data_IF_806837142874
#
_entry.id   IF_806837142874
#
_cell.length_a   1.000
_cell.length_b   1.000
_cell.length_c   1.000
_cell.angle_alpha   90.00
_cell.angle_beta   90.00
_cell.angle_gamma   90.00
#
_symmetry.space_group_name_H-M   'P 1'
#
loop_
_entity.id
_entity.type
_entity.pdbx_description
1 polymer ?
#
# COMPACT_ATOMS: atom_id res chain seq x y z
N UNK A 1 7.53 -18.42 0.57
CA UNK A 1 6.67 -18.20 -1.02
C UNK A 1 5.11 -17.75 -0.95
N UNK A 2 5.27 -16.96 -1.65
CA UNK A 2 4.04 -16.04 -1.71
C UNK A 2 3.04 -16.90 -2.27
N UNK A 3 1.69 -17.59 -1.62
CA UNK A 3 0.50 -18.07 -2.09
C UNK A 3 -0.29 -17.68 -3.40
N UNK A 4 -0.28 -16.52 -3.41
CA UNK A 4 -0.75 -15.57 -4.50
C UNK A 4 -0.09 -14.65 -5.15
N UNK A 5 -0.51 -14.17 -6.18
CA UNK A 5 0.54 -13.26 -7.28
C UNK A 5 0.39 -11.56 -6.58
N UNK A 6 -0.85 -11.23 -6.22
CA UNK A 6 -1.02 -9.61 -5.68
C UNK A 6 -0.06 -9.70 -3.73
N UNK A 7 -0.26 -10.79 -3.13
CA UNK A 7 0.94 -11.19 -2.20
C UNK A 7 2.05 -11.03 -2.10
N UNK A 8 2.31 -11.49 -3.26
CA UNK A 8 3.76 -11.20 -3.74
C UNK A 8 4.69 -9.79 -4.45
N UNK A 9 3.72 -8.93 -4.78
CA UNK A 9 4.05 -7.99 -5.63
C UNK A 9 3.47 -6.65 -4.18
N UNK A 10 2.30 -7.14 -2.93
CA UNK A 10 2.27 -6.70 -1.85
C UNK A 10 3.20 -6.67 -0.63
N UNK A 11 4.38 -7.39 -0.87
CA UNK A 11 5.38 -7.71 -0.13
C UNK A 11 6.27 -6.44 -0.26
N UNK A 12 6.28 -6.41 -1.52
CA UNK A 12 7.59 -5.47 -2.01
C UNK A 12 7.50 -3.66 -1.71
N UNK A 13 5.78 -3.93 -1.86
CA UNK A 13 5.50 -2.68 -1.25
C UNK A 13 5.09 -2.28 0.29
N UNK A 14 5.78 -3.64 0.87
CA UNK A 14 5.80 -3.44 2.69
C UNK A 14 7.14 -3.75 3.22
N UNK A 15 8.07 -3.77 1.97
CA UNK A 15 9.68 -3.97 2.20
C UNK A 15 10.13 -2.95 2.41
N UNK A 16 9.29 -1.52 2.58
CA UNK A 16 9.77 -0.25 2.56
C UNK A 16 10.90 0.07 3.70
N UNK A 17 11.67 0.97 3.84
CA UNK A 17 12.72 1.56 4.84
C UNK A 17 12.12 1.92 5.33
N UNK A 18 11.33 3.09 5.03
CA UNK A 18 10.56 3.99 5.90
C UNK A 18 8.72 3.94 6.10
N UNK A 19 9.16 4.32 7.42
CA UNK A 19 7.38 3.90 7.82
C UNK A 19 6.99 5.23 8.42
N UNK A 20 5.49 5.16 8.51
CA UNK A 20 4.99 6.43 9.09
C UNK A 20 4.20 5.72 10.08
N UNK A 21 4.92 5.91 11.18
CA UNK A 21 3.50 5.55 12.63
C UNK A 21 2.59 6.83 12.98
N UNK A 22 1.50 6.66 13.15
CA UNK A 22 0.58 7.53 13.85
C UNK A 22 0.75 7.05 15.37
N UNK A 23 1.00 8.34 15.77
CA UNK A 23 1.14 7.93 17.29
C UNK A 23 -0.11 8.91 18.16
N UNK A 24 -1.18 9.75 17.64
CA UNK A 24 -2.17 10.42 18.25
C UNK A 24 -2.59 10.66 16.75
N UNK A 25 -4.22 10.90 16.88
CA UNK A 25 -5.23 11.61 15.81
C UNK A 25 -4.95 12.42 15.06
N UNK A 26 -3.27 13.20 15.47
CA UNK A 26 -2.89 14.83 15.20
C UNK A 26 -1.48 14.46 15.14
N UNK A 27 -0.87 13.54 15.33
CA UNK A 27 0.90 13.79 15.40
C UNK A 27 1.32 12.00 14.89
N UNK A 28 2.41 12.10 14.07
CA UNK A 28 3.09 10.97 14.00
C UNK A 28 4.13 10.73 13.99
N UNK A 29 5.04 9.90 13.43
CA UNK A 29 6.66 9.87 13.73
C UNK A 29 7.26 9.22 12.59
N UNK A 30 8.09 9.99 11.56
CA UNK A 30 8.62 9.16 10.34
C UNK A 30 9.92 8.43 10.98
N UNK A 31 9.96 6.97 10.63
CA UNK A 31 11.36 6.45 11.14
C UNK A 31 11.98 5.53 9.81
N UNK A 32 13.27 5.85 9.41
CA UNK A 32 13.87 4.79 8.52
C UNK A 32 14.38 3.72 9.24
N UNK A 33 13.78 2.17 8.77
CA UNK A 33 14.33 1.41 9.36
C UNK A 33 14.56 0.53 8.28
N UNK A 34 16.23 -0.78 8.53
CA UNK A 34 16.55 -1.64 6.96
C UNK A 34 15.19 -1.99 6.13
N UNK A 35 15.28 -2.53 5.30
CA UNK A 35 14.41 -3.31 4.29
C UNK A 35 13.96 -4.30 4.82
N UNK A 36 12.68 -4.38 4.91
CA UNK A 36 11.49 -5.76 5.35
C UNK A 36 11.74 -5.81 6.89
N UNK A 37 12.66 -5.08 7.44
CA UNK A 37 12.44 -4.93 8.55
C UNK A 37 11.46 -4.65 9.58
N UNK A 38 11.20 -4.83 11.13
CA UNK A 38 10.44 -4.70 11.72
C UNK A 38 10.78 -3.90 12.77
N UNK A 39 9.89 -2.71 12.98
CA UNK A 39 9.81 -1.17 14.39
C UNK A 39 10.95 -2.08 14.93
N UNK A 40 12.01 -1.16 15.27
CA UNK A 40 12.66 -1.65 16.53
C UNK A 40 12.42 -1.20 18.02
N UNK A 41 11.17 -0.52 17.89
CA UNK A 41 10.48 0.32 19.12
C UNK A 41 9.18 0.05 18.81
N UNK A 42 8.78 -0.42 20.19
CA UNK A 42 6.90 -0.67 19.87
C UNK A 42 6.02 0.23 20.05
N UNK A 43 6.15 1.01 19.10
CA UNK A 43 5.13 2.61 18.57
C UNK A 43 3.71 1.85 18.36
N UNK A 44 3.22 1.47 18.89
CA UNK A 44 1.19 1.14 18.44
C UNK A 44 0.84 2.52 17.83
N UNK A 45 -0.10 2.07 16.81
CA UNK A 45 -1.32 3.28 16.50
C UNK A 45 -2.24 3.24 17.95
N UNK A 46 -1.91 4.81 18.28
CA UNK A 46 -2.63 5.78 19.59
C UNK A 46 -3.58 6.45 19.22
N UNK A 47 -4.00 6.63 17.93
CA UNK A 47 -5.37 7.25 17.59
C UNK A 47 -5.51 7.15 15.80
N UNK A 48 -6.67 7.43 15.68
CA UNK A 48 -7.21 6.87 14.46
C UNK A 48 -6.46 7.63 13.30
N UNK A 49 -6.62 7.08 12.69
CA UNK A 49 -5.90 7.93 10.82
C UNK A 49 -6.97 9.08 10.40
N UNK A 50 -6.34 10.13 9.97
CA UNK A 50 -7.12 11.43 9.68
C UNK A 50 -6.01 12.13 8.38
N UNK A 51 -6.68 13.08 7.75
CA UNK A 51 -5.94 13.67 6.94
C UNK A 51 -4.58 14.44 7.13
N UNK A 52 -4.31 14.54 8.27
CA UNK A 52 -3.10 15.01 8.84
C UNK A 52 -2.48 14.15 8.29
N UNK A 53 -2.18 13.00 8.59
CA UNK A 53 -1.20 11.91 8.67
C UNK A 53 -0.99 12.00 7.25
N UNK A 54 -1.92 11.89 6.03
CA UNK A 54 -1.44 11.85 4.80
C UNK A 54 -0.97 13.28 4.72
N UNK A 55 -1.13 14.46 4.69
CA UNK A 55 -0.72 15.64 4.63
C UNK A 55 0.58 15.16 4.92
N UNK A 56 1.46 14.94 6.23
CA UNK A 56 2.71 14.96 6.78
C UNK A 56 3.75 13.70 5.58
N UNK A 57 2.58 12.59 5.25
CA UNK A 57 3.49 12.22 4.32
C UNK A 57 3.50 12.44 3.14
N UNK A 58 2.43 13.30 2.61
CA UNK A 58 2.28 14.08 1.05
C UNK A 58 3.83 15.05 1.13
N UNK A 59 4.33 15.68 2.46
CA UNK A 59 5.32 16.41 3.00
C UNK A 59 6.44 15.71 2.86
N UNK A 60 6.20 14.61 3.19
CA UNK A 60 7.57 13.84 3.40
C UNK A 60 8.33 13.30 1.91
N UNK A 61 7.18 12.91 1.14
CA UNK A 61 6.97 12.77 -0.37
C UNK A 61 7.69 13.84 -1.42
N UNK A 62 7.25 15.15 -0.79
CA UNK A 62 7.90 15.71 -1.58
C UNK A 62 8.85 16.56 -1.42
N UNK A 63 9.67 16.80 0.38
CA UNK A 63 10.95 16.82 0.59
C UNK A 63 11.75 15.98 0.27
N UNK A 64 11.31 15.20 -0.56
CA UNK A 64 12.76 13.72 -1.28
C UNK A 64 12.10 13.96 -2.56
N UNK A 65 11.75 15.09 -3.32
CA UNK A 65 11.77 14.75 -4.88
C UNK A 65 10.90 14.13 -5.71
N UNK A 66 10.50 13.12 -4.85
CA UNK A 66 9.66 12.23 -5.35
C UNK A 66 8.47 12.44 -6.89
N UNK A 67 8.47 12.08 -7.72
CA UNK A 67 7.90 12.29 -8.59
C UNK A 67 6.41 11.70 -8.39
N UNK A 68 5.29 12.24 -8.42
CA UNK A 68 3.82 11.99 -8.36
C UNK A 68 3.77 10.71 -9.90
N UNK A 69 2.66 9.68 -9.69
CA UNK A 69 2.74 9.08 -10.30
C UNK A 69 2.28 8.85 -11.85
N UNK A 70 1.30 9.73 -11.73
CA UNK A 70 0.45 10.48 -13.12
C UNK A 70 1.08 11.82 -12.91
N UNK A 71 1.94 12.65 -12.79
CA UNK A 71 2.27 13.38 -12.71
C UNK A 71 1.42 14.31 -12.11
N UNK A 72 -0.10 13.63 -11.66
CA UNK A 72 -0.83 15.09 -10.75
C UNK A 72 -1.01 14.62 -9.29
N UNK A 73 -0.64 13.27 -8.59
CA UNK A 73 -1.58 12.42 -7.77
C UNK A 73 -0.83 11.54 -7.42
N UNK A 74 -0.59 11.34 -6.15
CA UNK A 74 0.78 10.24 -5.49
C UNK A 74 -0.97 9.08 -5.35
N UNK A 75 -0.11 7.56 -5.36
CA UNK A 75 -1.01 6.90 -4.69
C UNK A 75 -0.94 6.23 -3.50
N UNK A 76 -2.29 6.04 -2.89
CA UNK A 76 -2.16 5.69 -1.53
C UNK A 76 -3.39 4.34 -1.92
N UNK A 77 -2.85 2.91 -1.27
CA UNK A 77 -3.45 2.05 -1.10
C UNK A 77 -3.83 1.25 0.17
N UNK A 78 -4.82 1.24 0.42
CA UNK A 78 -4.98 0.94 2.29
C UNK A 78 -5.79 -0.18 2.29
N UNK A 79 -5.91 -0.61 3.28
CA UNK A 79 -6.89 -1.41 4.12
C UNK A 79 -8.50 -1.01 4.05
N UNK A 80 -9.46 -1.36 4.12
CA UNK A 80 -10.92 -1.29 4.25
C UNK A 80 -11.04 -0.34 5.85
N UNK A 81 -10.64 -0.52 6.70
CA UNK A 81 -10.61 -0.32 8.40
C UNK A 81 -10.19 1.48 8.44
N UNK A 82 -8.66 1.47 7.03
CA UNK A 82 -7.39 3.02 7.43
C UNK A 82 -8.28 3.59 6.38
N UNK A 83 -9.39 3.21 5.12
CA UNK A 83 -10.20 4.27 4.72
C UNK A 83 -11.65 4.79 5.56
N UNK A 84 -11.97 3.90 6.39
CA UNK A 84 -13.11 4.00 7.24
C UNK A 84 -12.82 5.18 8.46
N UNK A 85 -11.30 4.83 8.62
CA UNK A 85 -10.80 6.26 9.85
C UNK A 85 -10.80 7.17 8.74
N UNK A 86 -10.07 7.24 7.71
CA UNK A 86 -9.83 8.80 7.14
C UNK A 86 -11.20 9.18 7.06
N UNK A 87 -12.62 8.33 5.96
CA UNK A 87 -13.82 8.92 5.57
C UNK A 87 -14.53 9.49 7.19
N UNK A 88 -14.00 9.54 8.23
CA UNK A 88 -14.74 9.83 9.51
C UNK A 88 -14.09 11.40 9.81
N UNK A 89 -13.08 11.64 8.97
CA UNK A 89 -12.47 13.05 9.29
C UNK A 89 -13.41 14.01 8.68
N UNK A 90 -13.73 15.03 9.43
CA UNK A 90 -14.47 16.59 8.68
C UNK A 90 -13.98 16.95 8.13
N UNK A 91 -12.75 17.30 7.21
CA UNK A 91 -12.22 17.12 6.07
C UNK A 91 -12.20 16.41 5.06
N UNK A 92 -12.28 15.58 5.46
CA UNK A 92 -12.50 14.35 4.44
C UNK A 92 -14.43 14.65 4.00
N UNK A 93 -15.06 14.84 4.68
CA UNK A 93 -17.02 14.61 4.45
C UNK A 93 -16.66 16.61 3.84
N UNK A 94 -16.03 17.58 3.85
CA UNK A 94 -16.34 19.07 2.93
C UNK A 94 -15.88 18.90 1.82
N UNK A 95 -14.69 17.79 1.85
CA UNK A 95 -14.16 17.91 0.19
C UNK A 95 -15.19 16.76 -0.51
N UNK A 96 -15.97 15.93 0.25
CA UNK A 96 -16.95 15.43 -0.38
C UNK A 96 -18.13 15.85 -0.60
N UNK A 97 -18.32 17.19 0.29
CA UNK A 97 -19.87 18.15 0.29
C UNK A 97 -19.49 19.31 -0.64
N UNK A 98 -18.63 19.84 -0.60
CA UNK A 98 -17.91 20.99 -1.73
C UNK A 98 -17.47 20.24 -2.70
N UNK A 99 -16.88 18.90 -3.18
CA UNK A 99 -16.31 18.67 -4.17
C UNK A 99 -16.68 18.20 -5.34
N UNK A 100 -16.40 18.15 -6.75
CA UNK A 100 -16.99 17.84 -7.61
C UNK A 100 -17.70 16.42 -7.79
N UNK A 101 -19.12 16.49 -8.66
CA UNK A 101 -19.78 15.60 -8.61
C UNK A 101 -19.48 14.41 -9.10
N UNK A 102 -18.47 14.65 -10.16
CA UNK A 102 -17.99 13.60 -11.11
C UNK A 102 -17.08 12.49 -10.51
N UNK A 103 -16.51 12.70 -8.54
CA UNK A 103 -15.78 11.98 -8.41
C UNK A 103 -16.98 10.69 -7.96
N UNK A 104 -18.21 11.01 -8.15
CA UNK A 104 -19.26 9.79 -7.31
C UNK A 104 -19.16 8.41 -8.78
N UNK A 105 -18.72 8.72 -9.53
CA UNK A 105 -18.67 8.15 -10.86
C UNK A 105 -17.37 7.51 -11.27
N UNK A 106 -16.43 7.46 -10.53
CA UNK A 106 -15.15 7.11 -11.05
C UNK A 106 -14.67 5.52 -10.30
N UNK A 107 -15.46 5.21 -9.44
CA UNK A 107 -15.06 3.83 -8.70
C UNK A 107 -13.81 4.02 -7.94
N UNK A 108 -13.07 5.20 -7.88
CA UNK A 108 -12.01 5.57 -6.94
C UNK A 108 -12.78 5.91 -5.42
N UNK A 109 -12.36 5.22 -4.20
CA UNK A 109 -12.49 5.60 -2.92
C UNK A 109 -12.38 7.47 -2.50
N UNK A 110 -11.24 8.33 -3.25
CA UNK A 110 -11.46 9.39 -3.70
C UNK A 110 -10.07 10.07 -3.68
N UNK A 111 -10.30 11.32 -4.14
CA UNK A 111 -8.97 12.40 -3.95
C UNK A 111 -9.34 13.21 -3.27
N UNK A 112 -7.53 13.33 -1.87
CA UNK A 112 -7.64 14.76 -1.68
C UNK A 112 -6.22 14.74 -1.13
N UNK A 113 -5.71 15.88 -1.10
CA UNK A 113 -4.52 17.03 -0.88
C UNK A 113 -3.38 15.47 -2.22
N UNK A 114 -4.22 15.62 -3.26
CA UNK A 114 -3.24 15.49 -4.31
C UNK A 114 -2.68 13.55 -4.08
N UNK A 115 -3.82 12.92 -3.39
CA UNK A 115 -3.38 11.36 -3.37
C UNK A 115 -4.49 10.80 -3.66
N UNK A 116 -4.16 10.01 -4.93
CA UNK A 116 -5.54 9.16 -5.68
C UNK A 116 -5.34 7.88 -4.15
N UNK A 117 -6.79 7.33 -3.70
CA UNK A 117 -6.94 6.12 -2.79
C UNK A 117 -7.87 4.99 -3.32
N UNK A 118 -7.32 3.98 -3.55
CA UNK A 118 -7.17 2.87 -3.54
C UNK A 118 -7.61 1.37 -2.38
N UNK A 119 -8.37 1.20 -2.76
CA UNK A 119 -9.02 0.02 -1.61
C UNK A 119 -8.45 -1.38 -2.12
N UNK A 120 -8.18 -1.94 -1.03
CA UNK A 120 -7.37 -3.25 -1.10
C UNK A 120 -7.89 -3.91 0.29
N UNK A 121 -8.13 -5.55 -0.31
CA UNK A 121 -8.71 -6.22 0.26
C UNK A 121 -8.12 -8.04 1.27
N UNK A 122 -6.93 -8.14 0.40
CA UNK A 122 -6.30 -9.28 0.26
C UNK A 122 -4.87 -9.36 1.23
N UNK A 123 -4.35 -8.63 1.26
CA UNK A 123 -2.62 -8.44 1.31
C UNK A 123 -2.69 -7.24 2.61
N UNK A 124 -3.07 -6.04 3.00
CA UNK A 124 -3.25 -5.02 3.77
C UNK A 124 -4.03 -5.58 5.00
N UNK A 125 -3.23 -5.67 6.17
CA UNK A 125 -3.53 -5.82 7.76
C UNK A 125 -4.73 -5.00 8.04
N UNK A 126 -5.82 -5.23 8.56
CA UNK A 126 -6.61 -4.70 9.26
C UNK A 126 -6.65 -4.06 10.72
N UNK A 127 -6.39 -5.31 11.64
CA UNK A 127 -5.39 -5.01 12.71
C UNK A 127 -3.88 -4.75 12.62
N UNK A 128 -3.63 -3.49 13.06
CA UNK A 128 -2.36 -3.55 13.55
C UNK A 128 -1.84 -3.55 15.22
N UNK A 129 -0.82 -4.15 15.30
CA UNK A 129 -0.51 -4.26 16.76
C UNK A 129 -1.70 -5.64 17.35
N UNK A 130 -1.36 -5.47 18.81
CA UNK A 130 -2.30 -6.00 20.16
C UNK A 130 -3.62 -5.16 20.02
N UNK A 131 -4.58 -5.09 19.58
CA UNK A 131 -6.30 -5.11 19.79
C UNK A 131 -6.58 -3.48 19.14
N UNK A 132 -6.10 -2.89 17.84
CA UNK A 132 -6.89 -2.09 17.53
C UNK A 132 -6.89 -1.75 15.95
N UNK A 133 -8.15 -1.76 15.66
CA UNK A 133 -8.29 -2.10 14.05
C UNK A 133 -8.52 -0.77 12.85
N UNK A 134 -6.97 -0.42 12.67
CA UNK A 134 -7.24 1.21 12.08
C UNK A 134 -6.60 0.96 10.75
N UNK A 135 -6.23 -0.39 10.49
CA UNK A 135 -5.44 -0.54 9.41
C UNK A 135 -4.35 -0.17 8.82
N UNK A 136 -3.67 -0.72 7.58
CA UNK A 136 -2.56 -0.28 7.31
C UNK A 136 -2.66 0.67 5.91
N UNK A 137 -1.69 1.15 5.27
CA UNK A 137 -1.82 1.38 4.48
C UNK A 137 -0.44 1.85 3.74
N UNK A 138 -0.58 1.88 1.88
CA UNK A 138 0.99 1.98 1.30
C UNK A 138 1.32 3.38 0.53
N UNK A 139 1.71 4.67 0.67
CA UNK A 139 1.65 5.75 -0.13
C UNK A 139 3.21 5.62 -1.06
N UNK A 140 2.50 5.75 -2.57
CA UNK A 140 3.76 5.97 -3.42
C UNK A 140 3.73 6.55 -4.07
N UNK A 141 4.61 7.63 -5.32
CA UNK A 141 5.14 8.06 -6.20
C UNK A 141 5.35 7.17 -7.41
N UNK A 142 5.80 7.41 -8.80
CA UNK A 142 6.23 6.83 -10.02
C UNK A 142 7.54 6.26 -9.23
N UNK A 143 7.44 5.26 -10.31
CA UNK A 143 8.32 4.00 -9.87
C UNK A 143 9.26 3.56 -8.80
N UNK A 144 7.90 3.21 -7.92
CA UNK A 144 7.34 2.40 -6.78
C UNK A 144 8.31 0.90 -6.80
N UNK A 145 7.62 -0.28 -8.13
CA UNK A 145 8.07 -1.40 -7.88
C UNK A 145 7.78 -1.87 -8.83
N UNK A 146 8.77 -2.64 -9.36
CA UNK A 146 9.15 -3.07 -11.08
C UNK A 146 8.66 -4.70 -10.79
N UNK A 147 8.12 -5.47 -11.96
CA UNK A 147 7.24 -6.52 -12.11
C UNK A 147 8.46 -7.24 -13.49
N UNK A 148 9.09 -8.14 -13.38
CA UNK A 148 10.08 -9.06 -13.91
C UNK A 148 9.39 -10.08 -14.44
N UNK A 149 8.64 -10.13 -15.83
CA UNK A 149 8.23 -11.12 -16.29
C UNK A 149 9.62 -11.72 -17.61
N UNK A 150 9.44 -13.37 -16.77
CA UNK A 150 9.98 -14.18 -17.97
C UNK A 150 9.52 -15.25 -18.84
N UNK A 151 8.36 -15.42 -18.05
CA UNK A 151 7.34 -16.14 -19.05
C UNK A 151 6.17 -15.85 -18.60
N UNK A 152 5.47 -15.35 -19.47
CA UNK A 152 4.00 -14.57 -19.10
C UNK A 152 2.92 -16.11 -18.53
N UNK A 153 1.73 -15.60 -18.05
CA UNK A 153 1.28 -16.71 -17.36
C UNK A 153 0.31 -17.77 -18.65
N UNK A 154 0.63 -19.13 -18.73
CA UNK A 154 0.30 -19.83 -19.87
C UNK A 154 -0.54 -21.01 -19.03
N UNK A 155 -2.30 -21.35 -19.69
CA UNK A 155 -2.53 -21.86 -19.23
C UNK A 155 -2.21 -23.48 -20.06
N UNK A 156 -1.99 -24.29 -18.91
CA UNK A 156 -1.31 -25.56 -19.43
C UNK A 156 -2.39 -26.37 -19.16
N UNK A 157 -2.44 -27.27 -20.07
CA UNK A 157 -3.89 -28.87 -20.09
C UNK A 157 -3.05 -29.95 -19.58
N UNK A 158 -3.66 -30.71 -18.54
CA UNK A 158 -3.09 -31.95 -18.17
C UNK A 158 -3.29 -32.94 -19.49
N UNK A 159 -2.54 -33.39 -19.92
CA UNK A 159 -3.03 -34.66 -20.66
C UNK A 159 -4.04 -35.48 -20.20
N UNK A 160 -5.08 -36.11 -20.39
CA UNK A 160 -6.15 -37.07 -20.11
C UNK A 160 -5.32 -38.30 -19.60
N UNK A 161 -6.01 -38.23 -18.19
CA UNK A 161 -5.31 -39.62 -17.95
C UNK A 161 -6.48 -40.49 -17.37
N UNK A 162 -6.90 -42.16 -17.32
CA UNK A 162 -7.89 -42.75 -17.00
C UNK A 162 -8.91 -42.96 -17.65
N UNK A 163 -8.88 -43.13 -19.32
CA UNK A 163 -9.98 -43.00 -20.42
C UNK A 163 -10.56 -41.94 -20.43
N UNK A 164 -9.69 -40.67 -19.91
CA UNK A 164 -10.56 -39.43 -19.96
C UNK A 164 -11.61 -38.77 -18.77
N UNK A 165 -11.32 -39.47 -18.12
CA UNK A 165 -12.09 -39.46 -16.88
C UNK A 165 -11.14 -38.05 -15.83
N UNK A 166 -9.95 -38.45 -15.84
CA UNK A 166 -8.98 -37.44 -15.17
C UNK A 166 -8.53 -36.24 -16.27
N UNK A 167 -9.15 -34.80 -15.87
CA UNK A 167 -8.68 -33.72 -16.73
C UNK A 167 -8.43 -32.79 -15.89
N UNK A 168 -7.33 -31.97 -16.31
CA UNK A 168 -6.79 -31.21 -15.06
C UNK A 168 -5.81 -29.62 -16.05
N UNK A 169 -6.62 -28.53 -15.39
CA UNK A 169 -5.55 -27.31 -15.97
C UNK A 169 -5.09 -26.64 -14.72
N UNK A 170 -3.89 -26.08 -15.48
CA UNK A 170 -3.16 -25.33 -14.50
C UNK A 170 -2.53 -24.47 -14.96
N UNK A 171 -2.28 -23.06 -14.33
CA UNK A 171 -1.59 -21.56 -14.89
C UNK A 171 0.02 -21.84 -14.16
N UNK A 172 0.71 -21.71 -15.21
CA UNK A 172 2.54 -21.74 -14.96
C UNK A 172 3.04 -20.33 -15.49
N UNK A 173 3.50 -19.60 -14.73
CA UNK A 173 4.07 -18.17 -15.00
C UNK A 173 5.47 -18.22 -14.15
N UNK A 174 6.75 -17.77 -14.59
CA UNK A 174 7.77 -17.05 -14.26
C UNK A 174 7.97 -15.92 -13.86
N UNK A 175 7.79 -15.12 -13.23
CA UNK A 175 7.76 -13.75 -12.52
C UNK A 175 8.67 -13.41 -11.28
N UNK A 176 8.74 -12.13 -11.00
CA UNK A 176 9.27 -11.54 -9.92
C UNK A 176 8.82 -10.07 -9.82
N UNK A 177 8.88 -9.46 -8.64
CA UNK A 177 8.41 -8.32 -8.21
C UNK A 177 9.65 -7.80 -7.28
N UNK A 178 10.01 -6.65 -7.93
CA UNK A 178 11.29 -6.13 -6.43
C UNK A 178 10.89 -4.37 -6.58
N UNK A 179 11.44 -4.02 -4.86
CA UNK A 179 11.58 -2.31 -5.42
C UNK A 179 12.58 -1.71 -6.69
N UNK A 180 11.94 -0.73 -7.31
CA UNK A 180 12.98 -0.15 -8.26
C UNK A 180 14.45 -0.06 -7.51
N UNK A 181 14.16 1.52 -6.20
CA UNK A 181 14.81 2.06 -5.31
C UNK A 181 15.52 1.31 -3.76
N UNK A 182 16.18 0.23 -4.56
CA UNK A 182 17.10 -0.48 -3.05
C UNK A 182 18.28 0.32 -2.84
N UNK A 183 18.60 0.66 -1.58
CA UNK A 183 20.07 1.36 -1.11
C UNK A 183 20.46 0.82 0.48
N UNK A 184 21.76 0.41 0.34
CA UNK A 184 21.99 0.01 1.37
C UNK A 184 21.96 0.13 3.43
N UNK A 185 21.52 1.65 2.86
CA UNK A 185 21.54 2.36 4.24
C UNK A 185 19.75 2.25 4.23
N UNK A 186 19.54 2.61 5.54
CA UNK A 186 18.14 2.72 6.25
C UNK A 186 17.43 3.94 5.70
N UNK A 187 16.55 4.18 4.83
CA UNK A 187 15.47 5.02 4.66
C UNK A 187 16.68 6.28 3.96
N UNK A 188 17.27 5.53 2.86
CA UNK A 188 18.24 6.22 1.96
C UNK A 188 17.31 5.83 0.51
N UNK A 189 16.14 6.29 0.24
CA UNK A 189 15.00 6.35 -1.44
C UNK A 189 14.04 5.57 -1.19
N UNK A 190 13.45 5.47 -0.07
CA UNK A 190 12.21 5.08 -0.09
C UNK A 190 10.71 5.71 -1.11
N UNK A 191 10.75 5.56 -2.39
CA UNK A 191 9.74 6.20 -3.05
C UNK A 191 8.12 5.27 -2.34
N UNK A 192 8.20 5.10 -1.46
CA UNK A 192 7.44 4.49 -0.99
C UNK A 192 7.63 4.44 0.39
N UNK A 193 6.02 5.06 1.35
CA UNK A 193 6.18 5.18 2.27
C UNK A 193 4.65 4.05 2.67
N UNK A 194 5.65 3.01 3.84
CA UNK A 194 4.51 2.24 4.56
C UNK A 194 3.64 2.94 5.61
N UNK A 195 2.55 2.92 6.04
CA UNK A 195 1.51 3.63 7.05
C UNK A 195 1.44 2.85 7.74
N UNK A 196 1.71 2.79 8.96
CA UNK A 196 1.36 1.21 10.06
C UNK A 196 1.85 1.76 11.25
N UNK A 197 0.98 1.18 12.53
CA UNK A 197 1.61 1.00 13.58
C UNK A 197 2.87 -0.36 13.94
N UNK A 198 3.27 0.15 14.97
CA UNK A 198 3.86 -1.16 15.55
C UNK A 198 3.25 -2.44 15.56
N UNK A 199 4.02 -3.25 15.07
CA UNK A 199 4.01 -5.10 14.99
C UNK A 199 3.91 -5.53 16.39
#
# INVERSE_FOLDING_TARGET
MATVLDKAAGLEFKKTGRKYICTSTVAGTLESVADGDTLASAKSVKGGWRLFHIRDVVKELKSRDIPKYDGENYICIASVFFLNEIMKDSEWRDNVRYGDPARLFAGEVGRVHGVRFIEETNYMLDTIGSGTNFGEAVMFGKEAVIEGVVLPEEVRAKVPTDFGRSKGLAWYGIMGWEKMWKHTDAGQDAHIIHLTGSE
#
